data_IF_618334592781
#
_entry.id   IF_618334592781
#
_cell.length_a   1.000
_cell.length_b   1.000
_cell.length_c   1.000
_cell.angle_alpha   90.00
_cell.angle_beta   90.00
_cell.angle_gamma   90.00
#
_symmetry.space_group_name_H-M   'P 1'
#
loop_
_entity.id
_entity.type
_entity.pdbx_description
1 polymer ?
#
# COMPACT_ATOMS: atom_id res chain seq x y z
N UNK A 1 40.93 -15.11 20.11
CA UNK A 1 40.20 -14.18 19.28
C UNK A 1 39.15 -15.39 18.95
N UNK A 2 39.27 -16.40 19.35
CA UNK A 2 38.33 -17.88 19.59
C UNK A 2 37.24 -17.59 21.04
N UNK A 3 38.11 -17.31 21.89
CA UNK A 3 37.76 -16.85 23.63
C UNK A 3 36.20 -16.10 23.50
N UNK A 4 36.94 -14.45 22.63
CA UNK A 4 35.36 -13.79 22.95
C UNK A 4 34.55 -14.25 21.89
N UNK A 5 34.28 -14.86 21.01
CA UNK A 5 33.54 -15.53 19.83
C UNK A 5 32.26 -16.45 21.25
N UNK A 6 33.43 -17.37 21.63
CA UNK A 6 32.82 -18.18 22.29
C UNK A 6 32.04 -17.70 23.99
N UNK A 7 32.79 -16.99 24.26
CA UNK A 7 31.65 -16.00 24.84
C UNK A 7 30.64 -15.09 24.88
N UNK A 8 30.68 -14.40 23.77
CA UNK A 8 29.26 -14.08 23.04
C UNK A 8 28.42 -15.13 22.73
N UNK A 9 28.54 -15.95 22.22
CA UNK A 9 27.65 -17.09 21.93
C UNK A 9 26.71 -18.20 23.19
N UNK A 10 27.96 -18.06 23.86
CA UNK A 10 27.24 -19.05 25.11
C UNK A 10 27.05 -18.07 26.32
N UNK A 11 26.48 -16.38 26.58
CA UNK A 11 25.82 -15.65 26.92
C UNK A 11 24.43 -15.74 27.07
N UNK A 12 23.75 -15.83 27.72
CA UNK A 12 22.01 -15.80 28.07
C UNK A 12 21.38 -14.36 26.82
N UNK A 13 20.12 -14.66 27.28
CA UNK A 13 18.96 -13.54 26.28
C UNK A 13 19.74 -12.17 27.10
N UNK A 14 19.63 -10.80 26.40
CA UNK A 14 20.20 -9.45 27.29
C UNK A 14 19.71 -8.25 26.72
N UNK A 15 19.54 -7.19 27.00
CA UNK A 15 18.75 -5.90 26.89
C UNK A 15 19.22 -5.79 25.09
N UNK A 16 18.17 -4.83 24.69
CA UNK A 16 19.19 -4.54 22.66
C UNK A 16 20.20 -3.80 22.89
N UNK A 17 20.49 -3.06 24.02
CA UNK A 17 21.69 -2.03 24.16
C UNK A 17 22.85 -3.18 24.21
N UNK A 18 22.94 -3.93 25.28
CA UNK A 18 24.18 -5.15 25.60
C UNK A 18 23.90 -5.48 23.71
N UNK A 19 23.32 -6.67 23.35
CA UNK A 19 23.11 -7.27 22.07
C UNK A 19 23.53 -6.05 20.83
N UNK A 20 23.26 -4.83 20.87
CA UNK A 20 24.09 -3.89 19.97
C UNK A 20 25.28 -4.15 20.04
N UNK A 21 25.78 -3.51 21.21
CA UNK A 21 27.18 -3.61 21.65
C UNK A 21 28.42 -5.36 21.18
N UNK A 22 27.33 -6.15 21.31
CA UNK A 22 28.47 -7.40 21.08
C UNK A 22 28.12 -7.59 19.57
N UNK A 23 27.21 -7.50 18.77
CA UNK A 23 27.64 -7.01 17.07
C UNK A 23 27.96 -6.72 16.38
N UNK A 24 28.70 -5.35 17.54
CA UNK A 24 29.69 -4.42 17.39
C UNK A 24 30.95 -5.16 17.14
N UNK A 25 31.40 -5.08 18.67
CA UNK A 25 32.35 -6.39 18.78
C UNK A 25 32.82 -7.48 17.70
N UNK A 26 31.35 -8.02 17.32
CA UNK A 26 31.39 -9.15 16.67
C UNK A 26 32.24 -8.84 15.04
N UNK A 27 31.42 -7.69 14.15
CA UNK A 27 31.75 -7.21 13.25
C UNK A 27 33.44 -6.92 13.95
N UNK A 28 33.61 -5.87 14.74
CA UNK A 28 35.35 -5.75 14.80
C UNK A 28 36.17 -6.78 14.69
N UNK A 29 35.90 -8.12 15.57
CA UNK A 29 36.60 -8.89 15.75
C UNK A 29 36.64 -9.82 14.08
N UNK A 30 35.34 -9.69 13.42
CA UNK A 30 35.30 -10.14 12.18
C UNK A 30 36.59 -9.85 11.51
N UNK A 31 36.33 -8.62 11.17
CA UNK A 31 37.42 -7.91 10.25
C UNK A 31 38.76 -8.39 10.89
N UNK A 32 39.28 -8.14 12.14
CA UNK A 32 40.72 -8.59 12.87
C UNK A 32 40.72 -10.42 12.00
N UNK A 33 39.80 -10.97 11.84
CA UNK A 33 39.71 -12.69 11.20
C UNK A 33 40.16 -12.47 9.98
N UNK A 34 39.53 -11.79 8.99
CA UNK A 34 39.98 -11.59 7.98
C UNK A 34 41.29 -11.50 7.87
N UNK A 35 42.38 -11.01 8.19
CA UNK A 35 43.60 -10.84 8.35
C UNK A 35 43.96 -12.27 8.54
N UNK A 36 43.96 -13.55 9.52
CA UNK A 36 43.81 -14.62 10.03
C UNK A 36 43.25 -15.18 8.36
N UNK A 37 42.55 -14.89 7.89
CA UNK A 37 42.01 -15.77 6.69
C UNK A 37 42.92 -15.48 5.37
N UNK A 38 43.45 -14.29 5.24
CA UNK A 38 44.34 -13.97 3.94
C UNK A 38 45.64 -14.69 4.69
N UNK A 39 46.13 -15.14 5.42
CA UNK A 39 47.23 -15.73 6.43
C UNK A 39 47.43 -17.00 5.75
N UNK A 40 46.03 -17.87 5.67
CA UNK A 40 45.93 -19.09 5.74
C UNK A 40 46.53 -19.68 3.88
N UNK A 41 46.21 -19.27 3.06
CA UNK A 41 46.80 -19.96 1.77
C UNK A 41 48.06 -19.93 1.46
N UNK A 42 48.70 -18.70 2.66
CA UNK A 42 49.95 -18.38 2.32
C UNK A 42 50.75 -19.40 3.16
N UNK A 43 50.42 -19.99 4.32
CA UNK A 43 51.10 -20.88 5.20
C UNK A 43 50.78 -22.48 4.30
N UNK A 44 49.37 -22.16 3.76
CA UNK A 44 49.41 -23.75 2.84
C UNK A 44 50.64 -23.65 1.63
N UNK A 45 50.81 -22.91 0.86
CA UNK A 45 51.96 -22.79 -0.27
C UNK A 45 52.86 -23.24 0.76
N UNK A 46 53.83 -22.49 1.52
CA UNK A 46 55.04 -22.22 1.97
C UNK A 46 55.00 -24.09 2.82
N UNK A 47 53.98 -24.25 3.44
CA UNK A 47 53.94 -25.83 3.93
C UNK A 47 54.25 -26.73 2.59
N UNK A 48 53.80 -26.69 1.71
CA UNK A 48 53.72 -27.58 0.66
C UNK A 48 55.08 -27.54 0.07
N UNK A 49 55.67 -26.67 -0.10
CA UNK A 49 57.11 -26.19 -0.74
C UNK A 49 58.77 -26.99 0.37
N UNK A 50 57.89 -27.37 1.93
CA UNK A 50 58.58 -27.70 2.76
C UNK A 50 58.48 -29.33 2.61
N UNK A 51 58.85 -30.17 1.89
CA UNK A 51 58.65 -31.68 1.68
C UNK A 51 60.02 -32.15 1.70
N UNK A 52 60.34 -33.39 2.85
CA UNK A 52 59.27 -33.95 2.76
C UNK A 52 58.46 -33.97 4.34
N UNK A 53 58.36 -32.69 4.94
CA UNK A 53 58.06 -32.21 6.21
C UNK A 53 56.29 -32.50 6.09
N UNK A 54 56.13 -33.47 6.25
CA UNK A 54 54.53 -34.10 6.34
C UNK A 54 53.53 -33.62 7.47
N UNK A 55 53.52 -33.31 8.76
CA UNK A 55 53.37 -32.92 9.65
C UNK A 55 53.48 -30.82 9.79
N UNK A 56 54.19 -30.45 8.85
CA UNK A 56 53.91 -29.00 8.57
C UNK A 56 52.55 -29.08 7.93
N UNK A 57 52.97 -29.74 6.86
CA UNK A 57 51.50 -30.01 5.50
C UNK A 57 50.44 -30.19 5.76
N UNK A 58 50.32 -31.36 7.26
CA UNK A 58 48.90 -31.61 8.27
C UNK A 58 48.71 -30.30 8.97
N UNK A 59 49.02 -29.90 9.81
CA UNK A 59 48.72 -29.02 10.75
C UNK A 59 48.26 -27.51 9.66
N UNK A 60 49.12 -27.06 8.86
CA UNK A 60 48.71 -25.91 7.72
C UNK A 60 46.93 -26.63 7.48
N UNK A 61 46.87 -27.62 6.71
CA UNK A 61 45.54 -27.83 6.14
C UNK A 61 44.67 -27.87 7.50
N UNK A 62 44.96 -28.55 8.72
CA UNK A 62 43.90 -27.89 9.76
C UNK A 62 43.60 -27.13 10.32
N UNK A 63 44.62 -26.05 10.35
CA UNK A 63 44.55 -24.66 10.33
C UNK A 63 43.63 -23.88 9.36
N UNK A 64 44.18 -24.70 7.73
CA UNK A 64 42.85 -23.67 7.43
C UNK A 64 41.51 -24.01 7.35
N UNK A 65 41.13 -25.34 7.35
CA UNK A 65 39.69 -26.17 7.80
C UNK A 65 39.26 -25.14 9.30
N UNK A 66 40.29 -25.02 10.09
CA UNK A 66 39.70 -24.35 11.29
C UNK A 66 39.32 -22.89 10.70
N UNK A 67 40.15 -22.30 9.65
CA UNK A 67 39.96 -20.94 9.67
C UNK A 67 38.76 -20.67 8.96
N UNK A 68 38.18 -22.03 8.73
CA UNK A 68 36.88 -21.74 7.96
C UNK A 68 35.53 -22.02 8.64
N UNK A 69 36.30 -22.77 9.85
CA UNK A 69 35.05 -22.86 10.42
C UNK A 69 34.58 -21.63 11.22
N UNK A 70 35.75 -21.36 11.92
CA UNK A 70 35.02 -19.83 12.90
C UNK A 70 34.75 -18.98 11.82
N UNK A 71 35.09 -19.04 10.60
CA UNK A 71 34.28 -18.05 9.84
C UNK A 71 33.22 -17.56 9.49
N UNK A 72 32.77 -19.20 9.03
CA UNK A 72 30.98 -19.47 9.01
C UNK A 72 30.37 -18.76 10.84
N UNK A 73 31.26 -19.44 11.69
CA UNK A 73 30.54 -19.16 12.89
C UNK A 73 30.05 -17.88 13.34
N UNK A 74 30.98 -16.67 12.61
CA UNK A 74 31.00 -15.27 12.97
C UNK A 74 30.25 -14.84 11.90
N UNK A 75 29.93 -15.41 10.65
CA UNK A 75 28.77 -15.26 9.68
C UNK A 75 27.69 -15.14 10.64
N UNK A 76 27.48 -17.05 10.87
CA UNK A 76 26.38 -17.17 11.10
C UNK A 76 25.37 -16.26 12.32
N UNK A 77 26.94 -15.95 13.35
CA UNK A 77 26.07 -15.36 15.21
C UNK A 77 26.03 -13.71 14.27
N UNK A 78 26.57 -13.37 13.45
CA UNK A 78 26.51 -12.30 12.86
C UNK A 78 24.40 -12.06 12.55
N UNK A 79 24.20 -12.73 11.31
CA UNK A 79 23.48 -13.10 10.13
C UNK A 79 22.20 -13.32 11.17
N UNK A 80 22.65 -14.43 12.28
CA UNK A 80 21.49 -14.13 12.84
C UNK A 80 20.95 -13.24 14.28
N UNK A 81 21.84 -12.57 14.61
CA UNK A 81 21.54 -11.55 15.54
C UNK A 81 20.88 -10.59 14.80
N UNK A 82 21.22 -9.71 13.58
CA UNK A 82 21.17 -8.85 12.91
C UNK A 82 19.86 -9.33 12.20
N UNK A 83 19.03 -10.55 12.18
CA UNK A 83 17.97 -10.94 11.49
C UNK A 83 16.61 -11.05 12.63
N UNK A 84 17.37 -10.80 14.02
CA UNK A 84 16.17 -10.75 15.09
C UNK A 84 16.12 -9.13 15.44
N UNK A 85 17.20 -8.35 15.28
CA UNK A 85 16.90 -7.19 15.20
C UNK A 85 16.33 -6.29 14.02
N UNK A 86 16.00 -6.86 13.11
CA UNK A 86 14.99 -6.90 11.79
C UNK A 86 13.77 -7.19 11.81
N UNK A 87 13.51 -7.94 12.68
CA UNK A 87 12.07 -8.75 12.93
C UNK A 87 11.62 -7.82 13.99
N UNK A 88 12.43 -7.10 15.18
CA UNK A 88 12.03 -6.36 15.77
C UNK A 88 11.71 -4.89 15.81
N UNK A 89 12.64 -4.43 14.80
CA UNK A 89 12.56 -2.75 14.31
C UNK A 89 11.43 -2.99 13.40
N UNK A 90 10.97 -3.92 12.28
CA UNK A 90 9.80 -4.34 11.72
C UNK A 90 8.45 -4.46 12.31
N UNK A 91 8.27 -4.90 13.82
CA UNK A 91 7.33 -5.22 14.73
C UNK A 91 7.31 -4.12 15.51
N UNK A 92 8.17 -2.96 15.38
CA UNK A 92 8.01 -1.76 16.42
C UNK A 92 7.47 -0.86 14.99
N UNK A 93 8.11 -0.60 13.86
CA UNK A 93 7.59 0.22 13.09
C UNK A 93 6.11 0.37 12.74
N UNK A 94 5.83 -0.94 12.67
CA UNK A 94 3.96 -1.79 12.17
C UNK A 94 3.37 -0.85 13.40
N UNK A 95 3.65 -1.00 14.49
CA UNK A 95 3.11 -1.03 15.59
C UNK A 95 3.06 0.65 16.35
N UNK A 96 4.27 1.28 15.46
CA UNK A 96 4.23 3.07 15.72
C UNK A 96 2.98 3.70 14.46
N UNK A 97 2.44 2.79 13.53
CA UNK A 97 2.19 2.92 12.42
C UNK A 97 0.83 2.49 12.32
N UNK A 98 0.55 1.88 13.04
CA UNK A 98 -1.00 1.59 13.51
C UNK A 98 -1.41 2.46 14.41
N UNK A 99 -0.48 2.84 15.84
CA UNK A 99 -0.81 3.98 16.73
C UNK A 99 -0.84 5.36 16.44
N UNK A 100 -0.07 5.88 15.17
CA UNK A 100 -0.47 7.11 14.23
C UNK A 100 -2.12 6.95 13.78
N UNK A 101 -2.03 5.84 12.72
CA UNK A 101 -3.61 5.37 12.59
C UNK A 101 -4.45 5.82 13.41
N UNK A 102 -4.47 5.20 14.55
CA UNK A 102 -5.36 5.29 15.55
C UNK A 102 -5.38 6.49 16.23
N UNK A 103 -4.66 7.64 16.42
CA UNK A 103 -4.38 8.74 16.84
C UNK A 103 -5.17 9.58 15.75
N UNK A 104 -4.98 9.61 14.47
CA UNK A 104 -5.24 10.01 13.26
C UNK A 104 -6.91 10.27 13.27
N UNK A 105 -7.77 8.68 13.12
CA UNK A 105 -8.78 8.62 13.38
C UNK A 105 -9.66 9.48 14.27
N UNK A 106 -8.77 9.25 15.43
CA UNK A 106 -9.17 10.02 16.61
C UNK A 106 -9.69 11.25 16.77
N UNK A 107 -8.58 11.79 16.13
CA UNK A 107 -8.72 13.29 15.68
C UNK A 107 -9.59 13.92 14.47
N UNK A 108 -9.99 12.72 13.64
CA UNK A 108 -10.81 12.95 12.78
C UNK A 108 -12.32 13.44 13.27
N UNK A 109 -12.58 12.63 14.54
CA UNK A 109 -13.88 12.70 14.83
C UNK A 109 -14.29 13.56 15.81
N UNK A 110 -13.21 13.96 16.89
CA UNK A 110 -13.14 14.40 17.82
C UNK A 110 -13.78 15.83 17.70
N UNK A 111 -15.17 16.09 18.20
CA UNK A 111 -15.73 17.34 18.15
C UNK A 111 -16.37 17.94 16.85
N UNK A 112 -16.65 16.86 15.79
CA UNK A 112 -17.73 16.55 14.58
C UNK A 112 -18.66 15.87 14.78
N UNK A 113 -19.75 16.62 13.97
CA UNK A 113 -20.98 15.83 13.40
C UNK A 113 -20.47 15.31 12.24
N UNK A 114 -20.65 13.99 12.28
CA UNK A 114 -20.39 13.07 11.20
C UNK A 114 -21.22 12.80 10.08
N UNK A 115 -20.88 12.57 9.42
CA UNK A 115 -22.04 12.08 7.99
C UNK A 115 -22.19 10.42 8.04
N UNK A 116 -23.07 9.42 7.70
CA UNK A 116 -23.29 8.63 7.89
C UNK A 116 -22.34 7.90 7.02
N UNK A 117 -21.77 8.00 6.17
CA UNK A 117 -20.68 8.01 5.09
C UNK A 117 -19.47 8.03 5.46
N UNK A 118 -19.12 8.40 6.20
CA UNK A 118 -18.02 9.25 6.72
C UNK A 118 -18.26 8.01 8.00
N UNK A 119 -18.97 7.76 9.12
CA UNK A 119 -19.14 6.97 10.40
C UNK A 119 -18.66 5.22 9.75
N UNK A 120 -19.27 5.20 8.21
CA UNK A 120 -19.43 3.72 7.90
C UNK A 120 -17.91 3.72 7.19
N UNK A 121 -16.86 4.44 6.67
CA UNK A 121 -15.63 4.47 6.37
C UNK A 121 -14.94 4.00 7.56
N UNK A 122 -14.94 5.10 8.97
CA UNK A 122 -14.18 5.07 10.00
C UNK A 122 -14.44 3.79 11.06
N UNK A 123 -15.97 3.03 11.01
CA UNK A 123 -15.90 1.85 11.12
C UNK A 123 -15.26 0.51 10.63
N UNK A 124 -15.22 0.95 9.13
CA UNK A 124 -14.27 -0.25 8.27
C UNK A 124 -12.93 0.05 8.37
N UNK A 125 -12.53 1.24 8.68
CA UNK A 125 -10.65 1.54 8.75
C UNK A 125 -10.32 1.01 10.42
N UNK A 126 -11.54 0.81 11.40
CA UNK A 126 -11.19 0.72 12.57
C UNK A 126 -11.16 -0.81 12.69
N UNK A 127 -11.77 -1.81 11.86
CA UNK A 127 -12.25 -3.11 11.52
C UNK A 127 -11.04 -3.61 10.95
N UNK A 128 -10.42 -2.71 10.08
CA UNK A 128 -9.16 -3.34 9.37
C UNK A 128 -7.72 -2.97 10.24
N UNK A 129 -7.80 -1.94 10.92
CA UNK A 129 -6.69 -1.87 11.93
C UNK A 129 -6.59 -3.35 13.16
N UNK A 130 -7.89 -3.09 13.66
CA UNK A 130 -7.93 -4.68 14.45
C UNK A 130 -7.61 -5.81 13.93
N UNK A 131 -8.44 -6.58 12.68
CA UNK A 131 -7.21 -7.37 11.64
C UNK A 131 -5.97 -7.48 12.36
N UNK A 132 -5.38 -6.12 11.52
CA UNK A 132 -3.95 -6.15 11.70
C UNK A 132 -3.42 -6.01 12.74
N UNK A 133 -3.85 -5.52 13.80
CA UNK A 133 -3.33 -5.70 15.57
C UNK A 133 -3.53 -7.18 16.23
N UNK A 134 -4.43 -8.01 15.46
CA UNK A 134 -4.52 -9.40 15.94
C UNK A 134 -3.65 -10.36 15.23
N UNK A 135 -3.22 -9.46 13.72
CA UNK A 135 -2.04 -10.47 12.79
C UNK A 135 -0.61 -10.21 13.74
N UNK A 136 -0.36 -9.02 14.47
CA UNK A 136 0.72 -8.23 14.92
C UNK A 136 0.78 -8.92 16.19
N UNK A 137 -0.11 -9.52 17.04
CA UNK A 137 -0.07 -9.76 18.13
C UNK A 137 0.53 -11.01 17.84
N UNK A 138 -0.40 -12.09 17.30
CA UNK A 138 0.23 -13.32 16.88
C UNK A 138 1.74 -13.30 16.27
N UNK A 139 2.39 -12.40 15.54
CA UNK A 139 3.09 -12.19 14.79
C UNK A 139 4.72 -12.07 16.40
N UNK A 140 4.13 -11.03 17.26
CA UNK A 140 4.72 -10.69 18.58
C UNK A 140 4.89 -12.04 19.44
N UNK A 141 3.86 -12.57 19.91
CA UNK A 141 3.96 -13.98 20.67
C UNK A 141 4.66 -15.05 19.63
N UNK A 142 4.67 -15.25 18.58
CA UNK A 142 6.12 -16.20 17.64
C UNK A 142 7.34 -15.65 17.71
N UNK A 143 7.19 -14.37 17.41
CA UNK A 143 8.50 -13.94 17.46
C UNK A 143 9.51 -13.85 19.31
N UNK A 144 8.62 -13.34 20.39
CA UNK A 144 8.84 -13.65 22.02
C UNK A 144 9.60 -15.10 21.90
N UNK A 145 8.54 -16.35 21.27
CA UNK A 145 8.93 -17.94 21.16
C UNK A 145 10.41 -18.27 20.43
N UNK A 146 10.45 -17.10 19.89
CA UNK A 146 11.44 -17.36 19.05
C UNK A 146 12.87 -17.11 19.50
N UNK A 147 12.78 -15.99 20.15
CA UNK A 147 13.88 -15.69 20.59
C UNK A 147 14.93 -15.91 20.75
N UNK A 148 16.69 -15.55 20.49
CA UNK A 148 17.93 -16.31 20.69
C UNK A 148 18.45 -15.64 21.35
N UNK A 149 18.72 -13.92 21.53
CA UNK A 149 19.69 -12.95 21.97
C UNK A 149 18.59 -12.05 23.13
N UNK A 150 17.59 -11.78 22.75
CA UNK A 150 17.18 -10.25 23.22
C UNK A 150 16.21 -10.84 24.07
N UNK A 151 16.21 -10.21 25.41
CA UNK A 151 15.07 -10.28 26.25
C UNK A 151 13.57 -10.08 25.58
N UNK A 152 12.99 -10.47 26.29
CA UNK A 152 11.06 -9.66 26.29
C UNK A 152 11.26 -8.14 26.80
N UNK A 153 10.61 -7.39 26.07
CA UNK A 153 10.45 -5.74 25.86
C UNK A 153 8.83 -5.63 25.95
N UNK A 154 8.62 -4.83 27.35
CA UNK A 154 7.35 -4.72 27.52
C UNK A 154 6.98 -3.44 26.63
N UNK A 155 7.74 -2.94 26.15
CA UNK A 155 7.24 -1.81 24.83
C UNK A 155 6.48 -2.56 23.87
N UNK A 156 6.82 -3.38 23.19
CA UNK A 156 6.93 -4.58 22.11
C UNK A 156 5.41 -5.03 22.49
N UNK A 157 4.28 -4.06 22.66
CA UNK A 157 3.30 -5.00 22.40
C UNK A 157 1.80 -4.65 22.21
N UNK A 158 0.69 -5.18 21.60
CA UNK A 158 -0.37 -4.89 21.04
C UNK A 158 -1.45 -4.04 22.09
N UNK A 159 -0.96 -4.08 23.67
CA UNK A 159 -2.01 -3.54 24.46
C UNK A 159 -2.36 -2.78 24.43
N UNK A 160 -1.53 -1.59 24.26
CA UNK A 160 -2.10 -0.16 24.13
C UNK A 160 -2.91 0.43 23.14
N UNK A 161 -2.27 -0.45 21.75
CA UNK A 161 -3.51 -0.04 20.71
C UNK A 161 -4.84 -0.60 20.61
N UNK A 162 -5.03 -1.73 21.68
CA UNK A 162 -6.07 -2.58 21.33
C UNK A 162 -7.14 -1.66 22.55
N UNK A 163 -6.33 -1.26 23.48
CA UNK A 163 -7.11 -0.38 24.56
C UNK A 163 -7.53 1.02 24.09
N UNK A 164 -6.60 1.31 22.76
CA UNK A 164 -6.97 2.64 22.18
C UNK A 164 -8.06 2.57 20.98
N UNK A 165 -7.84 1.56 20.60
CA UNK A 165 -8.67 1.11 19.70
C UNK A 165 -10.42 0.74 20.08
N UNK A 166 -10.46 0.30 21.39
CA UNK A 166 -11.62 0.25 22.07
C UNK A 166 -12.13 1.56 23.03
N UNK A 167 -11.25 2.62 23.03
CA UNK A 167 -12.08 3.75 23.57
C UNK A 167 -12.32 4.50 22.07
N UNK A 168 -11.57 4.19 21.30
CA UNK A 168 -12.51 4.85 19.93
C UNK A 168 -13.41 4.56 19.65
N UNK A 169 -13.70 3.04 19.50
CA UNK A 169 -14.95 2.46 19.37
C UNK A 169 -16.26 2.89 19.98
N UNK A 170 -15.79 2.81 21.16
CA UNK A 170 -16.58 3.24 22.53
C UNK A 170 -16.74 4.71 22.23
N UNK A 171 -16.33 5.66 21.69
CA UNK A 171 -16.28 7.15 21.57
C UNK A 171 -17.04 7.06 20.27
N UNK A 172 -17.35 6.29 18.96
CA UNK A 172 -18.07 5.99 18.08
C UNK A 172 -19.38 5.67 18.32
N UNK A 173 -19.92 4.85 19.21
CA UNK A 173 -20.74 4.72 19.57
C UNK A 173 -21.81 6.06 20.21
N UNK A 174 -21.39 6.54 20.84
CA UNK A 174 -21.16 8.28 21.52
C UNK A 174 -22.17 9.01 20.55
N UNK A 175 -21.76 9.22 19.27
CA UNK A 175 -21.51 9.93 17.94
C UNK A 175 -23.37 9.86 17.69
N UNK A 176 -23.76 10.80 17.87
CA UNK A 176 -25.24 11.73 16.94
C UNK A 176 -25.23 11.42 15.61
N UNK A 177 -25.30 10.21 14.35
CA UNK A 177 -25.22 10.56 13.06
C UNK A 177 -26.37 11.40 12.88
N UNK A 178 -25.66 12.32 12.13
CA UNK A 178 -27.00 13.16 11.36
C UNK A 178 -26.91 12.43 10.08
N UNK A 179 -28.39 12.24 9.59
CA UNK A 179 -28.78 11.53 8.34
C UNK A 179 -28.83 12.93 7.62
N UNK A 180 -27.54 12.66 6.13
CA UNK A 180 -27.21 13.52 5.53
C UNK A 180 -28.82 13.67 4.50
N UNK A 181 -29.48 14.78 4.86
CA UNK A 181 -30.42 14.97 3.87
C UNK A 181 -29.72 14.65 2.29
N UNK A 182 -30.45 13.56 1.83
CA UNK A 182 -29.55 13.36 0.34
C UNK A 182 -30.06 14.52 -0.44
N UNK A 183 -28.75 15.05 -0.83
CA UNK A 183 -28.96 16.54 -1.97
C UNK A 183 -28.83 15.35 -3.28
N UNK A 184 -30.00 15.02 -3.73
CA UNK A 184 -30.87 14.31 -4.98
C UNK A 184 -29.54 15.42 -5.82
N UNK A 185 -28.58 15.27 -6.99
CA UNK A 185 -27.84 16.42 -7.75
C UNK A 185 -29.53 16.17 -8.65
N UNK A 186 -30.12 17.42 -9.00
CA UNK A 186 -30.80 17.99 -9.45
C UNK A 186 -30.53 18.14 -11.01
N UNK A 187 -29.24 17.81 -11.14
CA UNK A 187 -29.08 17.84 -12.54
C UNK A 187 -29.10 17.09 -13.24
N UNK A 188 -28.48 15.66 -12.63
CA UNK A 188 -28.37 14.50 -12.71
C UNK A 188 -30.00 13.65 -12.88
N UNK A 189 -30.94 14.50 -12.12
CA UNK A 189 -32.24 13.99 -11.88
C UNK A 189 -33.20 14.55 -13.42
N UNK A 190 -32.53 16.14 -13.82
CA UNK A 190 -33.16 16.54 -14.68
C UNK A 190 -32.82 15.70 -15.93
N UNK A 191 -31.72 14.63 -16.00
CA UNK A 191 -30.95 14.64 -17.49
C UNK A 191 -31.63 13.13 -17.62
N UNK A 192 -31.91 12.52 -16.77
CA UNK A 192 -32.66 11.32 -16.33
C UNK A 192 -34.05 12.07 -16.62
N UNK A 193 -34.62 12.33 -16.31
CA UNK A 193 -36.10 12.79 -17.00
C UNK A 193 -36.33 13.60 -18.33
N UNK A 194 -35.13 14.07 -18.50
CA UNK A 194 -35.15 14.47 -20.14
C UNK A 194 -35.38 13.17 -21.26
N UNK A 195 -34.51 12.54 -20.45
CA UNK A 195 -34.63 10.96 -21.73
C UNK A 195 -35.73 10.38 -21.68
N UNK A 196 -36.37 9.61 -20.44
CA UNK A 196 -37.55 9.60 -20.07
C UNK A 196 -38.74 10.44 -20.91
N UNK A 197 -39.18 11.68 -20.87
CA UNK A 197 -39.51 12.65 -21.61
C UNK A 197 -39.14 13.42 -22.18
N UNK A 198 -39.07 12.95 -23.31
CA UNK A 198 -38.14 13.88 -24.82
C UNK A 198 -38.99 15.14 -24.82
N UNK A 199 -40.53 15.29 -24.86
CA UNK A 199 -41.36 16.17 -25.27
C UNK A 199 -41.58 17.02 -24.09
N UNK A 200 -41.14 17.22 -23.28
CA UNK A 200 -41.37 17.70 -21.87
C UNK A 200 -39.83 18.03 -21.03
N UNK A 201 -39.77 19.36 -20.90
CA UNK A 201 -38.90 20.25 -19.98
C UNK A 201 -38.77 19.60 -18.23
N UNK A 202 -37.48 19.05 -18.07
CA UNK A 202 -37.42 17.96 -16.79
C UNK A 202 -37.46 18.93 -15.93
N UNK A 203 -37.84 20.11 -15.48
CA UNK A 203 -37.97 20.90 -14.59
C UNK A 203 -39.49 21.55 -13.97
N UNK A 204 -40.28 20.81 -15.30
CA UNK A 204 -41.64 21.05 -15.30
C UNK A 204 -42.40 19.74 -14.58
N UNK A 205 -41.59 18.74 -15.01
CA UNK A 205 -41.97 17.01 -14.25
C UNK A 205 -41.32 17.20 -12.61
N UNK A 206 -40.10 17.73 -12.22
CA UNK A 206 -40.02 18.16 -11.06
C UNK A 206 -40.90 18.54 -10.14
N UNK A 207 -41.65 19.89 -11.02
CA UNK A 207 -42.98 20.05 -10.12
C UNK A 207 -43.89 19.78 -10.04
N UNK A 208 -44.81 19.06 -11.00
CA UNK A 208 -45.77 17.83 -11.00
C UNK A 208 -45.31 16.99 -10.25
N UNK A 209 -44.57 16.79 -9.87
CA UNK A 209 -43.78 15.58 -9.29
C UNK A 209 -43.75 15.43 -7.61
N UNK A 210 -43.66 17.04 -7.00
CA UNK A 210 -43.23 17.45 -5.94
C UNK A 210 -42.00 16.97 -5.65
N UNK A 211 -40.93 17.16 -6.26
CA UNK A 211 -39.74 16.83 -6.01
C UNK A 211 -38.90 18.60 -6.07
N UNK A 212 -38.99 18.66 -4.77
CA UNK A 212 -37.80 19.90 -4.38
C UNK A 212 -36.84 20.20 -4.77
N UNK A 213 -36.56 21.86 -5.26
CA UNK A 213 -35.66 22.47 -6.39
C UNK A 213 -36.14 23.44 -5.90
N UNK A 214 -34.42 24.10 -6.23
CA UNK A 214 -34.49 25.68 -5.71
C UNK A 214 -34.56 26.40 -6.88
N UNK A 215 -35.86 27.32 -6.92
CA UNK A 215 -36.79 27.90 -7.95
C UNK A 215 -36.08 29.81 -7.56
N UNK A 216 -34.62 29.80 -7.35
CA UNK A 216 -33.82 30.88 -7.75
C UNK A 216 -33.17 30.88 -9.31
N UNK A 217 -33.54 30.79 -9.88
CA UNK A 217 -33.47 32.16 -11.05
C UNK A 217 -34.92 32.43 -11.45
N UNK A 218 -34.86 33.74 -11.83
CA UNK A 218 -35.95 34.42 -12.36
C UNK A 218 -37.34 35.06 -12.35
N UNK A 219 -37.92 35.58 -11.10
CA UNK A 219 -38.88 36.51 -11.19
C UNK A 219 -38.27 37.86 -11.02
N UNK A 220 -38.14 38.96 -11.62
CA UNK A 220 -38.79 40.17 -11.72
C UNK A 220 -37.98 41.17 -10.80
N UNK A 221 -38.26 42.47 -11.42
CA UNK A 221 -37.69 43.54 -10.52
C UNK A 221 -36.47 43.87 -11.13
N UNK A 222 -36.41 45.11 -12.16
CA UNK A 222 -35.29 46.31 -12.26
C UNK A 222 -36.24 47.30 -13.35
N UNK A 223 -37.16 47.85 -12.84
CA UNK A 223 -37.90 49.23 -12.69
C UNK A 223 -36.64 49.96 -12.58
N UNK A 224 -36.07 50.65 -13.92
CA UNK A 224 -35.32 52.41 -13.95
C UNK A 224 -36.11 53.24 -14.66
N UNK A 225 -36.88 54.24 -13.83
CA UNK A 225 -37.32 55.16 -14.46
C UNK A 225 -36.28 56.06 -15.22
N UNK A 226 -35.90 56.19 -16.09
CA UNK A 226 -35.58 57.95 -16.67
C UNK A 226 -36.34 58.79 -17.77
N UNK A 227 -36.87 60.02 -17.00
CA UNK A 227 -37.46 60.90 -17.85
C UNK A 227 -35.97 61.73 -18.55
N UNK A 228 -36.65 61.79 -19.77
CA UNK A 228 -35.85 63.55 -20.29
C UNK A 228 -37.10 63.53 -21.14
N UNK A 229 -36.88 64.89 -21.47
CA UNK A 229 -38.66 65.68 -21.98
C UNK A 229 -38.32 66.19 -23.25
N UNK A 230 -39.32 65.95 -24.11
CA UNK A 230 -39.52 66.79 -25.14
C UNK A 230 -38.99 67.88 -26.48
N UNK A 231 -38.83 67.07 -27.76
CA UNK A 231 -39.66 68.21 -28.72
C UNK A 231 -39.52 67.30 -30.13
N UNK A 232 -40.56 67.86 -30.60
CA UNK A 232 -41.18 67.90 -32.23
C UNK A 232 -40.41 67.67 -33.40
N UNK A 233 -40.83 66.99 -34.34
CA UNK A 233 -41.03 67.30 -35.50
C UNK A 233 -40.59 66.30 -36.91
N UNK A 234 -41.24 65.80 -37.93
CA UNK A 234 -41.02 65.98 -39.34
C UNK A 234 -40.64 64.58 -39.95
N UNK A 235 -41.79 63.96 -40.66
CA UNK A 235 -42.04 62.96 -42.01
C UNK A 235 -40.75 62.97 -42.45
N UNK A 236 -40.89 61.50 -43.21
CA UNK A 236 -41.35 61.46 -44.85
C UNK A 236 -40.79 59.84 -44.92
N UNK A 237 -41.58 59.08 -45.57
CA UNK A 237 -41.58 57.86 -46.59
C UNK A 237 -40.67 56.64 -46.49
N UNK A 238 -41.76 54.98 -46.74
CA UNK A 238 -41.36 54.24 -47.33
C UNK A 238 -40.57 53.41 -47.79
N UNK A 239 -40.46 52.05 -47.79
CA UNK A 239 -41.36 50.75 -47.91
C UNK A 239 -41.20 49.75 -46.74
N UNK A 240 -41.55 48.43 -46.92
CA UNK A 240 -42.03 47.36 -46.31
C UNK A 240 -40.80 46.09 -47.17
N UNK A 241 -40.33 45.71 -46.07
CA UNK A 241 -39.84 43.66 -45.87
C UNK A 241 -38.42 43.06 -46.01
N UNK A 242 -37.96 42.01 -46.34
CA UNK A 242 -38.12 41.05 -45.13
C UNK A 242 -37.49 40.63 -44.20
N UNK A 243 -37.92 40.09 -43.18
CA UNK A 243 -36.84 38.67 -41.93
C UNK A 243 -35.76 38.16 -42.26
N UNK A 244 -34.92 38.22 -41.72
CA UNK A 244 -34.39 37.25 -41.17
C UNK A 244 -34.73 36.47 -40.06
N UNK A 245 -35.17 35.36 -39.37
CA UNK A 245 -34.91 34.85 -38.39
C UNK A 245 -33.60 34.71 -37.59
N UNK A 246 -32.96 35.44 -36.97
CA UNK A 246 -31.78 34.93 -35.86
C UNK A 246 -32.69 34.31 -34.26
N UNK A 247 -32.41 33.13 -33.86
CA UNK A 247 -32.23 33.01 -32.36
C UNK A 247 -30.96 32.70 -31.84
N UNK A 248 -30.97 33.73 -30.81
CA UNK A 248 -30.38 33.49 -29.36
C UNK A 248 -28.84 33.17 -29.23
N UNK A 249 -27.83 33.98 -28.47
CA UNK A 249 -26.37 33.27 -28.49
C UNK A 249 -26.09 32.33 -27.54
N UNK A 250 -26.73 31.50 -27.44
CA UNK A 250 -26.46 30.53 -26.08
C UNK A 250 -26.83 29.20 -26.73
N UNK A 251 -26.41 28.86 -27.43
CA UNK A 251 -26.51 27.95 -28.73
C UNK A 251 -25.41 27.49 -29.30
N UNK A 252 -24.27 28.51 -29.45
CA UNK A 252 -23.21 28.69 -30.53
C UNK A 252 -21.87 27.90 -29.37
N UNK A 253 -21.88 27.97 -28.07
CA UNK A 253 -21.20 27.82 -27.39
C UNK A 253 -20.94 26.37 -26.84
N UNK A 254 -22.25 25.60 -26.56
CA UNK A 254 -22.38 24.25 -26.60
C UNK A 254 -21.94 22.97 -27.72
N UNK A 255 -22.13 23.48 -29.05
CA UNK A 255 -21.62 22.98 -30.06
C UNK A 255 -20.57 22.79 -30.11
N UNK A 256 -19.69 23.87 -29.90
CA UNK A 256 -17.78 24.45 -30.12
C UNK A 256 -16.87 23.05 -29.02
N UNK A 257 -17.70 23.37 -27.94
CA UNK A 257 -17.49 22.16 -27.01
C UNK A 257 -17.21 20.72 -27.05
N UNK A 258 -18.84 20.80 -27.56
CA UNK A 258 -18.70 18.79 -28.50
C UNK A 258 -17.86 18.23 -29.40
N UNK A 259 -18.02 19.44 -30.49
CA UNK A 259 -16.95 19.23 -31.59
C UNK A 259 -15.54 19.15 -30.52
N UNK A 260 -14.89 19.74 -29.84
CA UNK A 260 -13.66 19.82 -29.78
C UNK A 260 -13.50 18.33 -28.22
N UNK A 261 -14.66 18.38 -27.72
CA UNK A 261 -14.44 16.73 -27.29
C UNK A 261 -14.64 15.44 -27.95
N UNK A 262 -15.27 15.52 -29.04
CA UNK A 262 -14.89 14.59 -29.66
C UNK A 262 -13.74 14.16 -31.02
N UNK A 263 -13.34 15.73 -31.02
CA UNK A 263 -11.75 15.89 -31.67
C UNK A 263 -11.03 15.15 -30.59
N UNK A 264 -11.01 15.54 -29.44
CA UNK A 264 -10.25 15.10 -28.40
C UNK A 264 -9.86 13.09 -28.22
N UNK A 265 -11.47 12.96 -28.24
CA UNK A 265 -11.77 11.60 -27.62
C UNK A 265 -11.12 10.68 -29.11
N UNK A 266 -11.14 11.15 -30.17
CA UNK A 266 -10.64 10.62 -32.04
C UNK A 266 -9.09 10.45 -31.66
N UNK A 267 -8.47 11.22 -31.15
CA UNK A 267 -6.87 11.21 -30.78
C UNK A 267 -6.53 10.70 -29.54
N UNK A 268 -7.39 10.67 -28.58
CA UNK A 268 -6.75 9.75 -27.41
C UNK A 268 -7.40 7.98 -27.80
N UNK A 269 -8.39 7.95 -28.31
CA UNK A 269 -8.38 6.50 -28.61
C UNK A 269 -7.78 5.73 -29.29
N UNK A 270 -6.45 5.93 -30.06
CA UNK A 270 -5.86 5.39 -31.31
C UNK A 270 -4.55 5.28 -30.37
N UNK A 271 -4.36 5.78 -29.52
CA UNK A 271 -3.27 5.66 -27.88
C UNK A 271 -3.65 4.68 -26.87
N UNK A 272 -4.64 4.83 -26.79
CA UNK A 272 -5.20 3.84 -25.96
C UNK A 272 -5.63 2.31 -26.45
N UNK A 273 -5.89 2.38 -27.68
CA UNK A 273 -5.82 0.86 -28.55
C UNK A 273 -4.25 0.62 -28.96
N UNK A 274 -3.22 1.85 -29.44
CA UNK A 274 -1.95 1.25 -29.03
C UNK A 274 -1.47 0.76 -28.51
N UNK A 275 -1.51 1.48 -26.90
CA UNK A 275 -0.99 0.79 -25.97
C UNK A 275 -1.63 -0.70 -25.57
N UNK A 276 -2.50 -0.93 -25.64
CA UNK A 276 -3.52 -2.09 -25.31
C UNK A 276 -3.19 -3.13 -26.44
N UNK A 277 -2.89 -2.90 -27.52
CA UNK A 277 -1.99 -3.83 -28.64
C UNK A 277 -0.51 -3.96 -28.44
N UNK A 278 0.12 -2.86 -28.09
CA UNK A 278 1.48 -2.84 -27.26
C UNK A 278 1.23 -4.26 -26.00
N UNK A 279 0.47 -3.97 -25.62
CA UNK A 279 0.54 -4.70 -24.47
C UNK A 279 0.23 -6.65 -24.72
N UNK A 280 -0.68 -6.28 -25.90
CA UNK A 280 -1.47 -7.70 -26.08
C UNK A 280 -0.26 -8.51 -27.11
N UNK A 281 1.22 -7.52 -27.30
CA UNK A 281 1.99 -7.69 -28.32
C UNK A 281 2.83 -8.32 -27.46
N UNK A 282 3.22 -7.84 -26.39
CA UNK A 282 4.01 -7.85 -25.43
C UNK A 282 3.32 -9.37 -24.44
N UNK A 283 2.13 -9.59 -24.40
CA UNK A 283 2.10 -10.96 -24.09
C UNK A 283 1.85 -12.20 -24.64
N UNK A 284 2.06 -11.88 -26.38
CA UNK A 284 1.95 -12.60 -27.45
C UNK A 284 3.44 -13.08 -27.66
N UNK A 285 4.66 -12.64 -26.93
CA UNK A 285 6.33 -12.53 -27.05
C UNK A 285 6.09 -13.97 -25.84
N UNK A 286 6.50 -15.13 -26.93
CA UNK A 286 6.33 -16.28 -25.55
C UNK A 286 7.75 -15.97 -25.02
N UNK A 287 7.29 -16.22 -23.12
CA UNK A 287 8.91 -15.91 -22.83
C UNK A 287 8.83 -17.24 -22.66
N UNK A 288 9.96 -17.68 -23.55
CA UNK A 288 10.39 -18.58 -23.87
C UNK A 288 12.04 -18.82 -22.68
N UNK A 289 11.78 -18.89 -21.67
CA UNK A 289 13.02 -19.61 -20.62
C UNK A 289 12.41 -20.94 -20.28
N UNK A 290 12.27 -21.67 -21.15
CA UNK A 290 12.20 -23.36 -21.26
C UNK A 290 12.86 -23.77 -20.41
N UNK A 291 12.74 -24.10 -18.87
CA UNK A 291 13.31 -24.76 -17.59
C UNK A 291 12.57 -24.88 -16.54
N UNK A 292 11.97 -23.66 -15.85
CA UNK A 292 11.01 -23.70 -14.85
C UNK A 292 9.57 -24.20 -14.81
N UNK A 293 8.41 -24.43 -16.11
CA UNK A 293 7.41 -24.98 -16.20
C UNK A 293 6.88 -26.32 -15.24
N UNK A 294 8.28 -26.95 -15.63
CA UNK A 294 7.55 -28.66 -15.17
C UNK A 294 8.34 -28.74 -13.69
N UNK A 295 8.15 -27.99 -12.85
CA UNK A 295 8.67 -28.33 -11.53
C UNK A 295 7.27 -27.95 -10.68
N UNK A 296 6.15 -27.24 -11.52
CA UNK A 296 5.02 -26.56 -10.84
C UNK A 296 3.76 -27.27 -10.75
N UNK A 297 4.00 -27.97 -11.73
CA UNK A 297 3.11 -29.23 -12.17
C UNK A 297 3.70 -30.26 -11.60
N UNK A 298 4.29 -30.52 -10.99
CA UNK A 298 5.26 -31.91 -10.63
C UNK A 298 4.58 -31.98 -8.87
N UNK A 299 4.26 -31.10 -8.40
CA UNK A 299 4.37 -30.54 -6.87
C UNK A 299 2.64 -30.76 -6.70
N UNK A 300 1.94 -30.62 -7.53
CA UNK A 300 0.60 -30.64 -7.21
C UNK A 300 0.01 -32.18 -7.26
N UNK A 301 1.11 -33.43 -8.44
CA UNK A 301 0.12 -34.51 -8.85
C UNK A 301 0.71 -35.64 -7.23
N UNK A 302 1.34 -34.85 -6.85
CA UNK A 302 2.45 -35.55 -5.63
C UNK A 302 1.73 -35.20 -4.19
N UNK A 303 0.77 -34.44 -4.09
CA UNK A 303 0.21 -34.02 -2.98
C UNK A 303 -1.16 -35.02 -2.18
N UNK A 304 -1.58 -35.91 -3.04
CA UNK A 304 -2.66 -36.34 -2.76
C UNK A 304 -2.62 -37.32 -2.89
N UNK A 305 -1.51 -38.27 -3.05
CA UNK A 305 -1.44 -39.98 -2.64
C UNK A 305 -0.87 -39.87 -1.08
N UNK A 306 -1.52 -40.52 -0.65
CA UNK A 306 -1.48 -40.94 1.01
C UNK A 306 -0.12 -42.06 1.03
N UNK A 307 1.01 -41.94 1.32
CA UNK A 307 2.38 -42.48 0.72
C UNK A 307 2.51 -43.46 2.28
N UNK A 308 1.57 -44.83 2.00
CA UNK A 308 1.92 -46.01 3.18
C UNK A 308 3.71 -46.15 3.10
N UNK A 309 3.76 -45.58 4.24
CA UNK A 309 5.29 -45.80 5.11
C UNK A 309 5.21 -47.01 5.74
N UNK A 310 6.16 -47.93 5.32
CA UNK A 310 6.21 -49.12 5.86
C UNK A 310 7.42 -48.99 7.14
N UNK A 311 6.15 -48.83 8.47
CA UNK A 311 7.01 -48.78 9.62
C UNK A 311 8.11 -50.00 9.79
N UNK A 312 8.72 -51.04 9.08
CA UNK A 312 9.56 -52.11 9.23
C UNK A 312 10.50 -52.54 7.94
N UNK A 313 11.33 -51.77 7.75
CA UNK A 313 12.46 -51.77 7.19
C UNK A 313 12.49 -52.45 5.37
N UNK A 314 13.59 -52.22 4.99
CA UNK A 314 13.59 -52.32 3.29
C UNK A 314 13.19 -53.75 2.37
N UNK A 315 12.26 -53.76 1.74
CA UNK A 315 11.60 -55.58 1.27
C UNK A 315 12.77 -56.26 0.47
N UNK A 316 12.81 -57.47 0.64
CA UNK A 316 14.07 -58.13 0.09
C UNK A 316 13.84 -58.92 -1.27
N UNK A 317 14.79 -58.47 -2.03
CA UNK A 317 15.30 -58.58 -3.52
C UNK A 317 14.34 -57.95 -4.34
#
# INVERSE_FOLDING_TARGET
>A
MRAPLDEIELRRRRSFDEVLQDLEALKELHLKWSVIKNLSPRLLSLSSELHPLFTALQDARLFASNVEIVERRFENLIDSMSAEFRVREELVRSLDMISHELRSIHAAFDGQRLSVHRLLEIRQQLQGLRAHLTLLDEDITKFNANRLYLIEEEEISTGRNFDRLQQIEDALKSVEAVEDQVGYDIEAAAEVLAAVFPDRDPRSIMREKGIPFDDLSSSDGCKSDLEVEVEEGAAADVPLSPIPDDPAPARSHYERQRSRWRRILRTALPLQAMLVLLLGAACLVPHCDDEYCCQLLNNFARSFDPSLDFVNGPPPF
#
